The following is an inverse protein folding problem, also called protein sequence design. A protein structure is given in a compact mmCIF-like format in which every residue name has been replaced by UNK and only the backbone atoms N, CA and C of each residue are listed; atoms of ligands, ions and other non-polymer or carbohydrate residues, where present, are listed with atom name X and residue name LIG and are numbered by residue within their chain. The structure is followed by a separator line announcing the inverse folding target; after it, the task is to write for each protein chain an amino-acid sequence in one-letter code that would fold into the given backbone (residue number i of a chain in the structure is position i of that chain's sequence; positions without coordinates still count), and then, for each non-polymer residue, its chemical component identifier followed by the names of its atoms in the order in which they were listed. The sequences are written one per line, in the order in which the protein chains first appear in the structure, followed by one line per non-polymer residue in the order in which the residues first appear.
data_IF_333924623576
#
_entry.id   IF_333924623576
#
_cell.length_a   1.000
_cell.length_b   1.000
_cell.length_c   1.000
_cell.angle_alpha   90.00
_cell.angle_beta   90.00
_cell.angle_gamma   90.00
#
_symmetry.space_group_name_H-M   'P 1'
#
loop_
_entity.id
_entity.type
_entity.pdbx_description
1 polymer ?
#
# COMPACT_ATOMS: atom_id res chain seq x y z
N UNK A 1 -30.19 2.94 -1.62
CA UNK A 1 -29.08 2.98 -0.56
C UNK A 1 -27.88 2.71 -0.59
N UNK A 2 -26.18 3.18 -0.27
CA UNK A 2 -25.27 2.56 -0.22
C UNK A 2 -25.65 1.95 1.27
N UNK A 3 -24.85 0.59 1.77
CA UNK A 3 -24.66 0.13 3.27
C UNK A 3 -23.26 0.23 3.03
N UNK A 4 -22.47 0.62 4.07
CA UNK A 4 -21.25 0.26 4.63
C UNK A 4 -20.85 -1.00 5.04
N UNK A 5 -20.57 -1.99 4.39
CA UNK A 5 -20.07 -3.25 4.78
C UNK A 5 -18.89 -3.70 5.88
N UNK A 6 -18.06 -2.75 5.86
CA UNK A 6 -16.72 -3.18 6.39
C UNK A 6 -15.99 -1.38 6.73
N UNK A 7 -14.65 -1.52 6.98
CA UNK A 7 -13.40 -0.94 7.58
C UNK A 7 -12.40 -1.61 8.25
N UNK A 8 -11.07 -1.71 6.95
CA UNK A 8 -10.40 -2.54 6.85
C UNK A 8 -8.65 -1.77 7.79
N UNK A 9 -8.84 -1.38 8.67
CA UNK A 9 -7.45 -0.51 8.98
C UNK A 9 -5.85 -1.24 9.03
N UNK A 10 -6.39 -2.35 9.03
CA UNK A 10 -5.15 -3.42 9.05
C UNK A 10 -4.12 -3.36 7.46
N UNK A 11 -4.64 -2.21 6.58
CA UNK A 11 -4.45 -2.04 5.73
C UNK A 11 -3.65 -0.95 5.22
N UNK A 12 -3.69 0.07 6.62
CA UNK A 12 -2.95 1.08 6.45
C UNK A 12 -4.14 2.29 5.57
N UNK A 13 -3.40 3.18 5.52
CA UNK A 13 -3.82 4.75 4.29
C UNK A 13 -3.47 4.35 2.95
N UNK A 14 -4.38 3.61 2.96
CA UNK A 14 -4.73 3.67 1.43
C UNK A 14 -4.19 4.94 0.51
N UNK A 15 -3.13 4.97 -0.38
CA UNK A 15 -2.82 5.83 -1.60
C UNK A 15 -3.34 5.49 -3.08
N UNK A 16 -3.03 4.17 -2.94
CA UNK A 16 -3.18 3.02 -3.88
C UNK A 16 -4.03 1.64 -4.13
N UNK A 17 -4.45 0.86 -5.00
CA UNK A 17 -4.90 -0.31 -4.50
C UNK A 17 -5.55 -0.75 -5.76
N UNK A 18 -4.90 -2.48 -5.71
CA UNK A 18 -5.12 -3.23 -6.94
C UNK A 18 -5.47 -4.51 -6.23
N UNK A 19 -6.99 -5.29 -7.34
CA UNK A 19 -7.44 -6.33 -6.46
C UNK A 19 -6.65 -7.50 -7.81
N UNK A 20 -6.22 -8.33 -7.93
CA UNK A 20 -5.86 -9.53 -8.48
C UNK A 20 -7.29 -10.57 -8.99
N UNK A 21 -7.10 -11.13 -9.96
CA UNK A 21 -8.27 -12.20 -10.33
C UNK A 21 -8.11 -13.93 -9.57
N UNK A 22 -7.20 -13.55 -8.21
CA UNK A 22 -7.35 -14.86 -6.95
C UNK A 22 -7.49 -13.98 -5.96
N UNK A 23 -7.97 -12.80 -5.57
CA UNK A 23 -8.79 -11.82 -4.11
C UNK A 23 -7.61 -11.64 -3.77
N UNK A 24 -6.34 -11.22 -4.49
CA UNK A 24 -5.13 -10.69 -3.51
C UNK A 24 -5.52 -9.08 -3.72
N UNK A 25 -5.61 -8.43 -2.48
CA UNK A 25 -5.49 -7.18 -2.30
C UNK A 25 -3.70 -6.41 -1.75
N UNK A 26 -3.68 -5.79 -2.84
CA UNK A 26 -2.49 -4.79 -2.80
C UNK A 26 -2.60 -3.46 -2.20
N UNK A 27 -2.22 -2.94 -1.23
CA UNK A 27 -2.35 -1.67 -1.11
C UNK A 27 -1.12 -0.96 -0.74
N UNK A 28 -1.11 0.05 -1.37
CA UNK A 28 0.16 1.08 -1.29
C UNK A 28 -0.16 2.28 -0.19
N UNK A 29 0.74 2.26 0.77
CA UNK A 29 1.06 3.59 1.64
C UNK A 29 1.77 4.54 1.68
N UNK A 30 1.95 5.63 1.11
CA UNK A 30 2.63 6.47 0.65
C UNK A 30 3.07 7.87 1.78
N UNK A 31 2.13 7.80 3.11
CA UNK A 31 1.99 9.03 3.31
C UNK A 31 1.50 9.05 4.94
N UNK A 32 1.46 7.88 5.39
CA UNK A 32 1.11 7.95 6.83
C UNK A 32 2.69 8.25 7.78
N UNK A 33 2.60 9.11 8.76
CA UNK A 33 3.89 9.84 9.55
C UNK A 33 4.08 10.76 8.77
N UNK A 34 4.48 11.07 7.24
CA UNK A 34 5.18 11.96 7.03
C UNK A 34 3.47 13.33 7.01
N UNK A 35 3.21 13.23 5.06
CA UNK A 35 2.26 14.62 5.40
C UNK A 35 1.05 13.89 5.72
N UNK A 36 0.60 12.75 6.84
CA UNK A 36 -0.29 12.70 7.77
C UNK A 36 0.13 11.76 8.37
N UNK A 37 0.27 13.24 9.73
CA UNK A 37 1.32 12.87 10.74
C UNK A 37 0.34 11.81 11.53
N UNK A 38 -1.12 12.37 11.42
CA UNK A 38 -2.27 11.93 12.25
C UNK A 38 -1.92 10.12 12.47
N UNK A 39 -1.49 9.20 11.31
CA UNK A 39 -1.50 7.63 11.03
C UNK A 39 0.37 7.96 11.55
N UNK A 40 0.75 8.54 12.32
CA UNK A 40 2.40 8.57 12.66
C UNK A 40 2.58 6.92 13.21
N UNK A 41 1.59 6.00 13.70
CA UNK A 41 2.03 4.89 14.62
C UNK A 41 1.92 3.77 13.32
N UNK A 42 1.51 4.49 11.91
CA UNK A 42 1.05 3.44 10.85
C UNK A 42 2.48 3.16 10.30
N UNK A 43 3.17 2.35 10.00
CA UNK A 43 4.04 1.57 9.25
C UNK A 43 3.89 2.03 7.67
N UNK A 44 4.39 3.19 6.91
CA UNK A 44 4.11 3.05 5.07
C UNK A 44 5.00 1.75 4.58
N UNK A 45 4.34 1.66 3.23
CA UNK A 45 4.94 0.62 2.30
C UNK A 45 3.48 -0.11 1.59
N UNK A 46 4.01 -1.19 1.23
CA UNK A 46 2.47 -2.52 0.42
C UNK A 46 2.38 -3.26 0.89
N UNK A 47 1.22 -3.13 1.39
CA UNK A 47 0.86 -4.32 1.80
C UNK A 47 0.12 -5.35 1.27
N UNK A 48 0.00 -6.61 1.18
CA UNK A 48 -0.63 -7.95 0.55
C UNK A 48 -1.36 -8.89 1.69
N UNK A 49 -2.90 -8.64 1.07
CA UNK A 49 -3.85 -9.57 2.02
C UNK A 49 -4.93 -10.29 1.03
N UNK A 50 -5.64 -10.94 1.69
CA UNK A 50 -7.26 -11.42 1.13
C UNK A 50 -7.98 -9.92 1.01
N UNK A 51 -7.93 -9.98 0.00
CA UNK A 51 -9.52 -9.26 -0.45
C UNK A 51 -10.99 -9.67 -0.05
N UNK A 52 -11.16 -10.98 0.33
CA UNK A 52 -12.30 -11.53 1.20
C UNK A 52 -12.43 -11.59 2.56
N UNK A 53 -11.31 -12.02 3.05
CA UNK A 53 -11.40 -12.15 4.57
C UNK A 53 -10.54 -10.56 5.46
N UNK A 54 -10.13 -9.46 4.46
CA UNK A 54 -9.11 -8.68 4.97
C UNK A 54 -7.88 -8.97 6.04
N UNK A 55 -7.63 -10.30 5.88
CA UNK A 55 -5.87 -10.57 6.36
C UNK A 55 -5.18 -9.97 5.63
N UNK A 56 -4.02 -9.63 6.26
CA UNK A 56 -3.02 -9.42 5.84
C UNK A 56 -1.69 -10.23 6.19
N UNK A 57 -1.21 -10.44 4.76
CA UNK A 57 -0.17 -11.65 5.14
C UNK A 57 1.27 -11.08 4.58
N UNK A 58 1.65 -9.75 4.06
CA UNK A 58 3.01 -9.24 3.76
C UNK A 58 2.63 -7.85 3.79
N UNK A 59 3.93 -7.25 4.34
CA UNK A 59 4.46 -6.06 4.44
C UNK A 59 5.32 -5.56 3.66
N UNK A 60 5.80 -5.06 2.07
CA UNK A 60 6.85 -4.25 1.95
C UNK A 60 6.95 -2.65 2.55
N UNK A 61 7.82 -2.74 3.67
CA UNK A 61 8.23 -1.36 4.32
C UNK A 61 8.95 -0.17 3.31
N UNK A 62 8.49 0.82 3.26
CA UNK A 62 9.06 1.83 2.75
C UNK A 62 10.43 1.96 3.64
N UNK A 63 11.45 1.66 2.68
CA UNK A 63 13.11 2.06 2.78
C UNK A 63 13.10 2.99 3.72
N UNK A 64 12.64 4.05 3.45
CA UNK A 64 13.34 5.31 4.43
C UNK A 64 11.99 5.82 4.78
N UNK A 65 11.84 4.99 5.71
CA UNK A 65 10.97 5.62 7.33
C UNK A 65 11.11 7.34 7.33
N UNK A 66 11.97 7.97 7.38
CA UNK A 66 12.30 9.38 7.95
C UNK A 66 11.63 10.21 6.58
N UNK A 67 11.48 9.77 5.62
CA UNK A 67 11.22 10.59 4.46
C UNK A 67 9.84 12.03 4.72
N UNK A 68 9.59 12.87 3.92
CA UNK A 68 8.85 13.72 4.42
C UNK A 68 8.46 13.68 2.98
N UNK A 69 6.82 14.30 2.85
CA UNK A 69 6.19 14.29 1.50
C UNK A 69 5.45 12.96 1.22
N UNK A 70 4.81 12.73 0.40
CA UNK A 70 4.57 11.54 -0.03
C UNK A 70 6.09 10.30 -0.75
N UNK A 71 5.67 9.50 -0.46
CA UNK A 71 7.11 8.34 0.09
C UNK A 71 6.68 7.58 -0.37
N UNK A 72 7.68 6.46 -1.37
CA UNK A 72 7.51 5.32 -1.43
C UNK A 72 6.11 4.92 -2.62
N UNK A 73 5.40 3.75 -2.78
CA UNK A 73 4.60 3.46 -3.90
C UNK A 73 3.13 4.83 -3.78
N UNK A 74 3.25 5.48 -4.88
CA UNK A 74 1.17 6.32 -4.35
C UNK A 74 0.56 4.91 -4.99
N UNK A 75 0.82 4.28 -6.19
CA UNK A 75 -0.01 3.10 -6.87
C UNK A 75 0.78 1.78 -6.65
N UNK A 76 -0.06 1.04 -6.57
CA UNK A 76 0.28 -0.78 -6.68
C UNK A 76 -0.78 -1.07 -8.20
N UNK A 77 0.07 -2.32 -8.52
CA UNK A 77 -0.22 -3.22 -9.05
C UNK A 77 0.51 -5.05 -8.83
N UNK A 78 0.30 -5.88 -9.41
CA UNK A 78 0.94 -6.82 -9.52
C UNK A 78 0.45 -7.55 -10.65
N UNK A 79 1.59 -8.52 -11.21
CA UNK A 79 1.36 -9.65 -12.29
C UNK A 79 1.06 -11.20 -12.11
N UNK A 80 0.77 -11.54 -12.73
CA UNK A 80 0.63 -13.19 -12.82
C UNK A 80 1.56 -13.97 -12.24
N UNK A 81 2.90 -13.20 -12.41
CA UNK A 81 3.93 -13.98 -11.92
C UNK A 81 3.95 -13.56 -9.81
N UNK A 82 3.53 -12.85 -9.34
CA UNK A 82 3.56 -12.01 -8.19
C UNK A 82 4.53 -11.09 -7.92
N UNK A 83 5.01 -10.46 -9.27
CA UNK A 83 5.86 -9.11 -9.04
C UNK A 83 4.85 -8.34 -8.88
N UNK A 84 5.22 -7.61 -7.87
CA UNK A 84 4.88 -6.41 -7.59
C UNK A 84 5.37 -5.01 -7.88
N UNK A 85 4.95 -4.23 -8.60
CA UNK A 85 5.27 -3.10 -9.59
C UNK A 85 4.78 -1.84 -8.23
N UNK A 86 5.63 -0.96 -7.84
CA UNK A 86 5.06 0.59 -6.62
C UNK A 86 5.54 1.52 -8.02
N UNK A 87 4.20 2.54 -8.20
CA UNK A 87 4.57 3.80 -8.53
C UNK A 87 4.95 4.97 -7.80
N UNK A 88 6.26 5.03 -7.34
CA UNK A 88 6.26 5.90 -6.80
C UNK A 88 6.75 7.08 -7.55
N UNK A 89 6.36 8.41 -6.19
CA UNK A 89 6.45 9.73 -6.64
C UNK A 89 7.54 10.71 -5.75
N UNK A 90 7.89 9.92 -4.96
CA UNK A 90 8.74 10.25 -3.94
C UNK A 90 10.31 11.03 -4.76
N UNK A 91 11.13 11.28 -3.14
CA UNK A 91 12.30 11.65 -3.81
C UNK A 91 13.26 11.24 -5.23
N UNK A 92 12.87 10.10 -5.27
CA UNK A 92 13.94 9.03 -6.04
C UNK A 92 13.04 8.71 -7.53
N UNK A 93 11.54 8.68 -7.46
CA UNK A 93 10.85 8.83 -8.78
C UNK A 93 10.74 7.25 -9.07
N UNK A 94 9.67 7.02 -10.00
CA UNK A 94 9.66 5.83 -11.09
C UNK A 94 8.89 4.83 -10.16
N UNK A 95 8.92 3.61 -11.43
CA UNK A 95 8.25 2.21 -11.43
C UNK A 95 9.55 1.47 -10.23
N UNK A 96 9.31 0.57 -9.37
CA UNK A 96 10.26 -0.34 -8.68
C UNK A 96 9.28 -1.21 -8.81
N UNK A 97 10.01 -2.45 -8.70
CA UNK A 97 9.42 -3.91 -8.84
C UNK A 97 10.32 -4.84 -7.94
N UNK A 98 9.44 -5.15 -7.00
CA UNK A 98 9.74 -6.21 -5.78
C UNK A 98 9.15 -7.56 -6.12
N UNK A 99 10.00 -8.35 -5.59
CA UNK A 99 10.17 -10.04 -5.82
C UNK A 99 10.08 -10.88 -4.63
#
# INVERSE_FOLDING_TARGET
EGNLLDIWYQFSRNSGIFIDEHDVLYAADSESGSVNPAHGDWLRGIRVGSAITGEVEFLIPDPQPDCRGTCTAEGVVADKHGNIFGAEVGPVGGIKRYV
#
